data_IF_598623127906
#
_entry.id   IF_598623127906
#
_cell.length_a   1.000
_cell.length_b   1.000
_cell.length_c   1.000
_cell.angle_alpha   90.00
_cell.angle_beta   90.00
_cell.angle_gamma   90.00
#
_symmetry.space_group_name_H-M   'P 1'
#
loop_
_entity.id
_entity.type
_entity.pdbx_description
1 polymer ?
#
# COMPACT_ATOMS: atom_id res chain seq x y z
N UNK A 1 -11.09 8.15 19.75
CA UNK A 1 -9.60 8.75 19.26
C UNK A 1 -10.06 9.36 18.06
N UNK A 2 -10.08 10.86 17.90
CA UNK A 2 -10.32 11.91 16.80
C UNK A 2 -10.73 11.53 16.19
N UNK A 3 -11.86 12.18 15.59
CA UNK A 3 -12.67 12.11 14.24
C UNK A 3 -12.42 12.69 13.12
N UNK A 4 -10.99 13.24 13.09
CA UNK A 4 -10.52 14.17 11.90
C UNK A 4 -10.93 14.42 11.18
N UNK A 5 -12.05 15.74 10.22
CA UNK A 5 -12.15 15.85 8.94
C UNK A 5 -11.61 15.91 7.95
N UNK A 6 -10.82 14.72 7.75
CA UNK A 6 -9.56 14.84 7.08
C UNK A 6 -10.22 14.17 5.92
N UNK A 7 -9.62 14.63 4.29
CA UNK A 7 -9.83 13.68 3.36
C UNK A 7 -9.28 12.51 2.77
N UNK A 8 -7.98 12.62 3.86
CA UNK A 8 -6.81 11.30 3.70
C UNK A 8 -6.79 10.88 4.94
N UNK A 9 -6.23 9.64 5.62
CA UNK A 9 -5.60 8.96 6.22
C UNK A 9 -4.79 8.40 5.67
N UNK A 10 -3.34 8.70 6.63
CA UNK A 10 -2.08 7.29 6.37
C UNK A 10 -2.44 6.82 7.30
N UNK A 11 -2.29 5.28 6.99
CA UNK A 11 -1.73 3.92 7.81
C UNK A 11 -0.12 4.02 7.15
N UNK A 12 -0.22 3.36 8.40
CA UNK A 12 1.33 2.61 9.33
C UNK A 12 1.17 1.37 9.24
N UNK A 13 1.78 0.58 8.63
CA UNK A 13 2.28 -0.83 8.69
C UNK A 13 0.07 -1.11 8.81
N UNK A 14 -0.65 -1.03 8.48
CA UNK A 14 -2.35 -1.70 8.46
C UNK A 14 -2.36 -3.41 8.69
N UNK A 15 -1.41 -3.98 7.56
CA UNK A 15 -1.10 -5.18 7.74
C UNK A 15 0.01 -6.00 8.75
N UNK A 16 0.48 -5.58 9.53
CA UNK A 16 1.65 -5.87 10.87
C UNK A 16 0.71 -6.39 11.66
N UNK A 17 0.55 -7.07 12.32
CA UNK A 17 -0.01 -8.03 13.59
C UNK A 17 -1.62 -8.51 13.80
N UNK A 18 -2.07 -7.72 12.75
CA UNK A 18 -3.88 -7.53 13.48
C UNK A 18 -4.51 -7.61 12.05
N UNK A 19 -5.34 -8.76 11.88
CA UNK A 19 -5.96 -8.87 10.83
C UNK A 19 -7.04 -7.93 10.39
N UNK A 20 -7.59 -7.51 8.91
CA UNK A 20 -7.83 -6.24 8.02
C UNK A 20 -8.62 -5.59 9.18
N UNK A 21 -8.51 -4.44 9.99
CA UNK A 21 -9.39 -3.50 10.54
C UNK A 21 -9.73 -2.55 9.33
N UNK A 22 -9.53 -2.95 8.04
CA UNK A 22 -10.46 -2.02 6.55
C UNK A 22 -11.66 -2.06 6.19
N UNK A 23 -12.08 -3.17 6.69
CA UNK A 23 -13.63 -3.84 6.43
C UNK A 23 -14.64 -2.41 6.48
N UNK A 24 -14.76 -1.82 7.57
CA UNK A 24 -15.62 -0.91 7.84
C UNK A 24 -15.74 0.53 7.61
N UNK A 25 -15.04 1.29 7.25
CA UNK A 25 -15.21 2.91 7.09
C UNK A 25 -14.80 3.48 4.97
N UNK A 26 -14.59 2.56 5.05
CA UNK A 26 -13.76 2.93 3.14
C UNK A 26 -14.55 3.78 2.03
N UNK A 27 -15.82 3.91 2.73
CA UNK A 27 -16.64 4.46 1.56
C UNK A 27 -16.69 5.99 1.41
N UNK A 28 -16.27 6.98 2.39
CA UNK A 28 -15.80 8.42 2.39
C UNK A 28 -14.64 9.43 2.02
N UNK A 29 -13.45 8.43 2.76
CA UNK A 29 -12.36 9.26 2.73
C UNK A 29 -11.26 8.49 2.05
N UNK A 30 -10.26 9.05 1.54
CA UNK A 30 -8.72 8.59 0.74
C UNK A 30 -7.90 7.78 2.08
N UNK A 31 -7.10 6.90 1.56
CA UNK A 31 -5.93 6.56 2.44
C UNK A 31 -5.06 6.16 1.51
N UNK A 32 -3.77 6.72 2.19
CA UNK A 32 -2.41 6.22 1.78
C UNK A 32 -2.13 5.16 2.49
N UNK A 33 -1.54 4.41 2.09
CA UNK A 33 -0.95 3.00 2.95
C UNK A 33 0.54 3.23 2.66
N UNK A 34 1.18 2.51 4.06
CA UNK A 34 2.85 2.63 3.80
C UNK A 34 2.65 1.28 4.62
N UNK A 35 3.24 0.12 4.14
CA UNK A 35 3.49 -1.72 4.87
C UNK A 35 4.78 -2.02 4.22
N UNK A 36 5.07 -2.68 4.61
CA UNK A 36 6.79 -4.01 4.28
C UNK A 36 5.91 -5.08 3.62
N UNK A 37 4.77 -5.12 3.47
CA UNK A 37 3.98 -6.06 2.71
C UNK A 37 3.93 -5.57 1.63
N UNK A 38 4.61 -5.83 0.30
CA UNK A 38 4.00 -5.28 -1.06
C UNK A 38 2.95 -5.91 -1.65
N UNK A 39 3.19 -7.56 -1.37
CA UNK A 39 1.66 -7.98 -2.23
C UNK A 39 0.25 -7.53 -1.81
N UNK A 40 0.33 -7.32 0.15
CA UNK A 40 -1.02 -6.76 0.45
C UNK A 40 -1.43 -5.17 0.15
N UNK A 41 -0.34 -4.77 0.16
CA UNK A 41 -0.18 -3.21 -0.47
C UNK A 41 -0.94 -3.10 -1.47
N UNK A 42 -0.45 -3.70 -2.96
CA UNK A 42 -0.47 -3.55 -4.51
C UNK A 42 -1.96 -4.16 -4.20
N UNK A 43 -2.13 -4.98 -3.57
CA UNK A 43 -4.03 -5.57 -3.75
C UNK A 43 -5.14 -4.67 -3.24
N UNK A 44 -4.42 -4.42 -2.33
CA UNK A 44 -5.76 -3.31 -1.54
C UNK A 44 -5.42 -2.22 -2.22
N UNK A 45 -4.73 -1.40 -2.89
CA UNK A 45 -4.52 -0.04 -3.31
C UNK A 45 -5.37 0.21 -4.81
N UNK A 46 -5.71 1.25 -4.96
CA UNK A 46 -6.48 1.66 -6.20
C UNK A 46 -4.79 2.27 -6.63
N UNK A 47 -4.22 2.62 -6.38
CA UNK A 47 -2.89 2.83 -7.25
C UNK A 47 -1.71 2.89 -5.80
N UNK A 48 -0.08 2.69 -6.57
CA UNK A 48 0.58 1.97 -5.79
C UNK A 48 1.84 2.71 -6.49
N UNK A 49 2.15 4.23 -6.11
CA UNK A 49 3.22 4.73 -6.22
C UNK A 49 4.71 3.75 -5.93
N UNK A 50 5.45 3.61 -6.29
CA UNK A 50 7.10 3.01 -5.88
C UNK A 50 8.02 4.39 -5.88
N UNK A 51 8.19 4.35 -4.63
CA UNK A 51 9.44 5.64 -4.04
C UNK A 51 11.04 4.53 -4.56
N UNK A 52 11.64 5.09 -5.38
CA UNK A 52 13.28 4.53 -5.47
C UNK A 52 13.70 5.51 -5.82
N UNK A 53 14.77 5.69 -4.92
CA UNK A 53 16.19 6.66 -5.84
C UNK A 53 15.74 8.46 -5.55
N UNK A 54 14.72 8.58 -5.02
CA UNK A 54 14.13 9.70 -5.04
C UNK A 54 13.09 9.91 -5.72
N UNK A 55 12.76 9.63 -6.53
CA UNK A 55 11.63 9.28 -7.30
C UNK A 55 10.59 8.98 -6.63
N UNK A 56 9.27 9.19 -7.60
CA UNK A 56 8.10 8.79 -7.09
C UNK A 56 7.90 7.89 -8.38
N UNK A 57 7.71 6.64 -8.55
CA UNK A 57 7.04 6.32 -10.08
C UNK A 57 5.96 5.53 -9.75
N UNK A 58 5.18 5.26 -10.91
CA UNK A 58 3.48 4.74 -10.51
C UNK A 58 3.91 3.01 -10.96
N UNK A 59 3.74 2.50 -10.55
CA UNK A 59 3.34 0.76 -10.55
C UNK A 59 2.44 0.10 -10.37
N UNK A 60 1.78 -0.74 -11.40
CA UNK A 60 0.12 -1.02 -11.32
C UNK A 60 0.39 -2.67 -11.35
N UNK A 61 1.21 -3.16 -11.51
CA UNK A 61 1.25 -4.81 -11.87
C UNK A 61 2.48 -4.93 -10.27
N UNK A 62 2.18 -6.52 -10.07
CA UNK A 62 3.26 -7.57 -9.58
C UNK A 62 4.64 -7.55 -9.96
N UNK A 63 4.71 -7.31 -11.42
CA UNK A 63 5.71 -8.11 -12.22
C UNK A 63 6.66 -6.70 -12.32
N UNK A 64 5.90 -5.85 -12.38
CA UNK A 64 6.83 -4.51 -12.85
C UNK A 64 7.79 -4.00 -10.86
N UNK A 65 7.30 -4.85 -9.65
CA UNK A 65 8.52 -4.79 -8.08
C UNK A 65 9.07 -6.07 -8.63
N UNK A 66 8.75 -6.93 -9.67
CA UNK A 66 10.24 -8.26 -9.65
C UNK A 66 10.93 -7.40 -10.80
N UNK A 67 10.14 -6.79 -11.83
CA UNK A 67 11.48 -5.99 -13.06
C UNK A 67 12.70 -4.80 -12.06
N UNK A 68 11.87 -3.93 -11.17
CA UNK A 68 12.28 -2.87 -10.75
C UNK A 68 13.67 -3.55 -9.20
N UNK A 69 13.79 -4.68 -9.22
CA UNK A 69 13.71 -5.47 -7.93
C UNK A 69 13.78 -5.14 -7.19
N UNK A 70 12.98 -4.91 -6.82
CA UNK A 70 12.08 -4.57 -5.22
C UNK A 70 11.89 -5.82 -4.39
N UNK A 71 11.38 -6.26 -5.04
CA UNK A 71 11.02 -8.02 -4.60
C UNK A 71 11.95 -8.82 -5.12
N UNK A 72 12.67 -9.97 -4.10
CA UNK A 72 13.20 -11.18 -5.09
C UNK A 72 12.48 -11.67 -6.37
N UNK A 73 13.16 -12.21 -7.20
CA UNK A 73 12.41 -13.02 -8.56
C UNK A 73 11.49 -14.06 -8.16
N UNK A 74 11.28 -14.74 -6.68
CA UNK A 74 10.66 -15.93 -5.81
C UNK A 74 9.57 -15.63 -5.22
N UNK A 75 9.22 -14.36 -4.96
CA UNK A 75 7.95 -13.75 -4.36
C UNK A 75 7.15 -13.69 -4.67
N UNK A 76 6.38 -14.21 -5.70
CA UNK A 76 5.22 -14.04 -6.26
C UNK A 76 4.67 -15.40 -6.67
N UNK A 77 5.81 -16.21 -6.94
CA UNK A 77 6.34 -18.27 -7.61
C UNK A 77 5.37 -19.16 -6.36
#
# INVERSE_FOLDING_TARGET
MLQLDVKFRLLHEPFSGVGPLLQGSLSTKGFTITDHNDRTTLRASTRTPLLTNGFCRPTHYEEELLQRGRVPTRTFT
#
